data_IF_509226050390
#
_entry.id   IF_509226050390
#
_cell.length_a   1.000
_cell.length_b   1.000
_cell.length_c   1.000
_cell.angle_alpha   90.00
_cell.angle_beta   90.00
_cell.angle_gamma   90.00
#
_symmetry.space_group_name_H-M   'P 1'
#
loop_
_entity.id
_entity.type
_entity.pdbx_description
1 polymer ?
#
# COMPACT_ATOMS: atom_id res chain seq x y z
N UNK A 1 -3.12 11.46 29.17
CA UNK A 1 -3.84 10.36 27.99
C UNK A 1 -4.60 11.67 27.27
N UNK A 2 -4.77 11.89 26.07
CA UNK A 2 -5.81 12.66 25.28
C UNK A 2 -6.53 11.55 24.41
N UNK A 3 -7.64 12.14 24.56
CA UNK A 3 -8.96 11.62 23.93
C UNK A 3 -8.69 12.59 22.38
N UNK A 4 -8.97 11.75 21.49
CA UNK A 4 -9.10 11.97 20.02
C UNK A 4 -10.11 11.29 19.11
N UNK A 5 -10.71 12.43 18.11
CA UNK A 5 -11.74 11.74 17.37
C UNK A 5 -11.30 11.14 16.17
N UNK A 6 -12.17 10.12 15.61
CA UNK A 6 -11.79 9.41 14.52
C UNK A 6 -11.70 10.36 13.30
N UNK A 7 -12.47 11.02 13.07
CA UNK A 7 -12.30 12.61 12.12
C UNK A 7 -11.07 13.15 12.31
N UNK A 8 -10.95 13.26 13.52
CA UNK A 8 -9.04 14.23 13.41
C UNK A 8 -8.11 13.09 12.96
N UNK A 9 -8.22 12.08 13.18
CA UNK A 9 -7.12 11.09 13.20
C UNK A 9 -6.90 10.53 11.90
N UNK A 10 -7.92 10.78 10.99
CA UNK A 10 -8.52 10.20 9.43
C UNK A 10 -7.51 10.93 8.85
N UNK A 11 -7.76 13.21 8.96
CA UNK A 11 -7.16 14.05 8.47
C UNK A 11 -5.59 14.13 8.92
N UNK A 12 -4.96 13.01 10.13
CA UNK A 12 -4.10 12.77 10.05
C UNK A 12 -2.67 11.71 9.38
N UNK A 13 -3.98 11.38 8.07
CA UNK A 13 -3.46 9.96 7.28
C UNK A 13 -2.56 11.08 6.21
N UNK A 14 -1.24 9.99 5.89
CA UNK A 14 -0.36 10.77 4.71
C UNK A 14 -0.90 10.33 3.45
N UNK A 15 -1.72 9.09 3.62
CA UNK A 15 -2.99 9.14 2.47
C UNK A 15 -4.35 9.26 2.34
N UNK A 16 -5.07 10.45 2.32
CA UNK A 16 -6.53 10.57 2.50
C UNK A 16 -7.30 9.52 2.08
N UNK A 17 -7.08 9.39 0.68
CA UNK A 17 -8.01 8.26 -0.39
C UNK A 17 -8.30 6.87 0.42
N UNK A 18 -7.05 6.53 1.28
CA UNK A 18 -7.41 5.30 2.12
C UNK A 18 -7.53 5.14 3.27
N UNK A 19 -8.96 6.60 3.35
CA UNK A 19 -9.62 6.49 4.87
C UNK A 19 -10.16 5.42 4.94
N UNK A 20 -11.09 5.24 4.07
CA UNK A 20 -12.18 3.64 4.40
C UNK A 20 -11.32 2.66 4.56
N UNK A 21 -10.35 2.45 4.13
CA UNK A 21 -9.72 1.49 4.69
C UNK A 21 -9.05 1.25 6.22
N UNK A 22 -8.85 2.45 6.31
CA UNK A 22 -8.46 3.14 7.83
C UNK A 22 -9.20 3.04 8.96
N UNK A 23 -10.80 3.32 8.65
CA UNK A 23 -12.01 3.44 9.44
C UNK A 23 -12.06 1.90 9.69
N UNK A 24 -11.99 0.82 8.32
CA UNK A 24 -12.45 -0.33 8.55
C UNK A 24 -11.47 -0.88 9.35
N UNK A 25 -9.93 -1.25 9.39
CA UNK A 25 -8.90 -1.55 10.23
C UNK A 25 -8.91 -1.09 11.83
N UNK A 26 -9.35 0.36 11.92
CA UNK A 26 -9.23 0.65 13.50
C UNK A 26 -10.49 -0.20 13.65
N UNK A 27 -11.75 0.04 13.31
CA UNK A 27 -12.92 -0.85 14.02
C UNK A 27 -12.60 -2.43 14.00
N UNK A 28 -11.64 -2.82 13.73
CA UNK A 28 -11.44 -4.01 13.84
C UNK A 28 -10.65 -3.80 14.79
N UNK A 29 -9.58 -2.85 15.16
CA UNK A 29 -8.70 -3.09 16.43
C UNK A 29 -9.50 -2.55 17.65
N UNK A 30 -10.28 -2.11 18.06
CA UNK A 30 -11.47 -1.83 18.76
C UNK A 30 -11.89 -2.52 18.94
N UNK A 31 -12.83 -3.87 17.99
CA UNK A 31 -13.52 -4.84 18.20
C UNK A 31 -12.30 -6.05 18.68
N UNK A 32 -11.34 -6.06 18.68
CA UNK A 32 -10.37 -6.87 18.77
C UNK A 32 -9.77 -6.51 20.52
N UNK A 33 -10.18 -4.92 21.15
CA UNK A 33 -9.52 -5.02 22.12
C UNK A 33 -8.33 -3.88 22.11
N UNK A 34 -7.54 -4.31 20.66
CA UNK A 34 -6.53 -3.26 20.72
C UNK A 34 -6.26 -1.53 20.79
N UNK A 35 -7.33 -1.15 21.21
CA UNK A 35 -7.62 0.44 21.44
C UNK A 35 -9.03 0.07 21.60
N UNK A 36 -8.82 1.63 22.54
CA UNK A 36 -10.24 1.68 23.65
C UNK A 36 -10.69 2.83 22.77
N UNK A 37 -12.39 2.68 22.36
CA UNK A 37 -13.14 3.34 21.18
C UNK A 37 -14.45 3.08 21.95
N UNK A 38 -14.91 4.33 21.69
CA UNK A 38 -16.70 4.19 21.75
C UNK A 38 -17.10 5.24 20.57
N UNK A 39 -18.60 4.84 21.00
CA UNK A 39 -19.25 5.52 19.20
C UNK A 39 -19.49 6.72 19.55
N UNK A 40 -20.01 7.47 18.87
CA UNK A 40 -20.58 8.85 19.07
C UNK A 40 -21.62 8.76 18.02
N UNK A 41 -22.72 10.12 18.69
CA UNK A 41 -23.81 9.75 17.89
C UNK A 41 -23.71 10.58 16.23
N UNK A 42 -22.01 11.32 16.54
CA UNK A 42 -21.97 12.23 15.04
C UNK A 42 -21.74 11.10 14.48
N UNK A 43 -21.28 11.86 12.78
CA UNK A 43 -20.89 11.01 11.56
C UNK A 43 -20.09 12.29 10.94
N UNK A 44 -19.09 11.71 10.19
CA UNK A 44 -18.46 12.60 9.63
C UNK A 44 -18.07 12.07 7.71
N UNK A 45 -17.63 13.13 6.88
CA UNK A 45 -17.59 12.93 5.73
C UNK A 45 -16.57 12.53 5.57
N UNK A 46 -15.83 11.03 5.33
CA UNK A 46 -14.50 10.01 4.38
C UNK A 46 -14.11 11.33 3.39
N UNK A 47 -12.44 11.98 3.78
CA UNK A 47 -11.92 12.58 2.32
C UNK A 47 -11.90 12.01 1.23
N UNK A 48 -11.98 10.44 1.31
CA UNK A 48 -11.72 9.69 0.00
C UNK A 48 -12.99 9.78 -1.01
N UNK A 49 -12.53 10.29 -2.14
CA UNK A 49 -13.62 10.54 -3.29
C UNK A 49 -13.86 9.34 -3.87
N UNK A 50 -14.74 9.02 -4.39
CA UNK A 50 -15.54 7.53 -5.27
C UNK A 50 -16.09 7.96 -6.05
N UNK A 51 -15.45 7.59 -7.71
CA UNK A 51 -15.80 8.01 -9.12
C UNK A 51 -17.44 6.88 -8.69
N UNK A 52 -18.41 7.36 -9.41
CA UNK A 52 -19.68 6.72 -10.26
C UNK A 52 -18.94 6.26 -10.90
N UNK A 53 -19.83 4.98 -11.50
CA UNK A 53 -19.55 3.79 -12.77
C UNK A 53 -20.55 4.24 -13.57
N UNK A 54 -19.90 5.03 -14.86
CA UNK A 54 -21.04 5.60 -15.95
C UNK A 54 -21.46 6.75 -15.64
N UNK A 55 -21.10 7.80 -14.86
CA UNK A 55 -21.16 9.18 -14.82
C UNK A 55 -20.03 9.83 -14.08
N UNK A 56 -20.11 10.96 -14.82
CA UNK A 56 -18.73 11.30 -13.81
C UNK A 56 -18.48 12.15 -12.75
N UNK A 57 -19.96 12.07 -12.04
CA UNK A 57 -20.22 12.56 -10.33
C UNK A 57 -19.04 11.70 -9.75
N UNK A 58 -18.41 12.50 -8.81
CA UNK A 58 -17.92 11.84 -7.40
C UNK A 58 -19.04 12.01 -6.18
N UNK A 59 -18.52 10.97 -5.50
CA UNK A 59 -19.27 11.07 -4.35
C UNK A 59 -18.16 10.59 -2.98
N UNK A 60 -18.58 11.22 -1.84
CA UNK A 60 -17.73 10.53 -0.48
C UNK A 60 -18.77 9.69 0.73
N UNK A 61 -18.28 9.10 1.09
CA UNK A 61 -18.96 8.51 2.19
C UNK A 61 -18.21 9.05 3.51
N UNK A 62 -20.00 8.39 4.11
CA UNK A 62 -19.81 9.27 5.49
C UNK A 62 -19.23 7.60 6.46
N UNK A 63 -19.06 8.03 7.97
CA UNK A 63 -18.65 7.22 8.89
C UNK A 63 -19.12 7.44 10.04
N UNK A 64 -19.42 6.28 10.96
CA UNK A 64 -19.62 7.27 12.12
C UNK A 64 -18.34 7.74 12.85
N UNK A 65 -18.61 8.51 14.07
CA UNK A 65 -17.78 9.18 14.35
C UNK A 65 -17.42 8.48 16.08
N UNK A 66 -16.04 8.22 16.09
CA UNK A 66 -15.66 7.61 17.66
C UNK A 66 -14.82 8.47 18.12
N UNK A 67 -14.60 8.23 19.29
CA UNK A 67 -13.90 8.59 20.55
C UNK A 67 -13.18 7.42 21.01
N UNK A 68 -11.66 7.90 20.80
CA UNK A 68 -10.88 6.66 21.35
C UNK A 68 -9.10 7.49 22.30
N UNK A 69 -8.75 6.54 22.63
CA UNK A 69 -8.16 7.33 23.92
C UNK A 69 -6.63 7.08 22.39
N UNK A 70 -5.53 8.00 22.70
CA UNK A 70 -4.21 8.40 22.51
C UNK A 70 -3.30 8.17 23.22
N UNK A 71 -2.61 6.72 23.01
CA UNK A 71 -1.38 6.31 23.88
C UNK A 71 -0.37 5.59 23.46
N UNK A 72 0.61 5.73 23.69
CA UNK A 72 2.10 5.41 22.93
C UNK A 72 1.63 4.26 22.12
N UNK A 73 0.78 2.91 22.65
CA UNK A 73 0.56 1.56 21.51
C UNK A 73 -0.06 2.29 20.82
N UNK A 74 -0.90 2.51 20.72
CA UNK A 74 -1.98 3.58 19.46
C UNK A 74 -1.09 4.22 18.71
N UNK A 75 -0.14 5.07 19.05
CA UNK A 75 0.74 5.60 18.01
C UNK A 75 1.57 4.89 17.02
N UNK A 76 2.42 4.25 17.99
CA UNK A 76 3.16 3.13 17.16
C UNK A 76 2.25 2.53 16.36
N UNK A 77 1.06 2.04 16.76
CA UNK A 77 0.20 1.13 15.72
C UNK A 77 -0.36 1.94 14.47
N UNK A 78 -0.45 2.94 14.49
CA UNK A 78 -1.12 4.35 13.78
C UNK A 78 0.49 4.22 13.07
N UNK A 79 1.44 4.45 13.09
CA UNK A 79 2.41 4.99 12.11
C UNK A 79 2.63 3.26 11.38
N UNK A 80 2.71 2.49 12.10
CA UNK A 80 2.96 1.08 10.97
C UNK A 80 1.62 1.53 9.71
N UNK A 81 0.17 1.29 10.34
CA UNK A 81 -1.09 1.17 9.75
C UNK A 81 -0.44 2.64 8.54
N UNK A 82 0.09 3.64 9.02
CA UNK A 82 -0.18 4.99 7.94
C UNK A 82 0.80 4.66 7.11
N UNK A 83 2.03 4.11 7.20
CA UNK A 83 3.18 3.71 6.24
C UNK A 83 2.90 2.31 5.43
N UNK A 84 1.81 1.42 5.80
CA UNK A 84 1.44 0.79 4.97
C UNK A 84 0.44 0.85 4.03
N UNK A 85 -0.66 2.03 4.86
CA UNK A 85 -1.73 2.80 4.17
C UNK A 85 -1.01 3.56 2.64
N UNK A 86 0.18 4.18 3.01
CA UNK A 86 1.13 4.73 2.47
C UNK A 86 1.61 4.09 1.07
N UNK A 87 2.25 2.75 1.55
CA UNK A 87 3.09 1.87 0.40
C UNK A 87 2.06 0.95 0.06
N UNK A 88 0.87 1.09 -0.06
CA UNK A 88 -0.25 -0.07 -0.80
C UNK A 88 -0.61 0.90 -2.13
N UNK A 89 -0.08 1.43 -2.85
CA UNK A 89 0.23 1.76 -3.78
C UNK A 89 0.17 0.08 -4.85
N UNK A 90 -0.21 -0.60 -4.55
CA UNK A 90 -0.78 -2.25 -4.79
C UNK A 90 -1.69 -2.00 -5.87
N UNK A 91 -0.97 -1.60 -7.36
CA UNK A 91 -2.00 -1.62 -8.43
C UNK A 91 -0.51 -1.28 -9.93
N UNK A 92 0.32 -0.53 -9.31
CA UNK A 92 1.27 -0.86 -10.12
C UNK A 92 2.07 -1.56 -9.40
N UNK A 93 3.31 -2.50 -10.19
CA UNK A 93 4.19 -2.62 -9.38
C UNK A 93 5.25 -2.11 -8.94
N UNK A 94 5.64 -1.84 -8.01
CA UNK A 94 6.49 -0.67 -7.44
C UNK A 94 7.86 -1.15 -8.25
N UNK A 95 7.76 0.30 -8.93
CA UNK A 95 9.15 0.87 -9.79
C UNK A 95 10.24 -0.15 -8.93
N UNK A 96 10.85 -0.86 -9.38
CA UNK A 96 12.54 -0.88 -8.79
C UNK A 96 13.62 0.35 -9.13
N UNK A 97 13.28 0.92 -7.55
CA UNK A 97 14.35 2.38 -7.67
C UNK A 97 14.93 2.27 -6.66
N UNK A 98 16.17 2.84 -6.25
CA UNK A 98 16.95 2.59 -5.29
C UNK A 98 15.98 2.80 -3.69
N UNK A 99 15.40 4.05 -3.72
CA UNK A 99 14.53 4.54 -2.81
C UNK A 99 13.76 3.25 -2.61
N UNK A 100 13.37 2.45 -3.25
CA UNK A 100 12.13 1.45 -2.94
C UNK A 100 12.70 0.09 -2.40
N UNK A 101 14.26 -0.26 -2.92
CA UNK A 101 15.23 -0.88 -2.13
C UNK A 101 15.49 -0.58 -0.43
N UNK A 102 16.10 0.21 -0.53
CA UNK A 102 16.09 1.09 1.01
C UNK A 102 14.98 0.63 2.23
N UNK A 103 13.88 0.85 1.71
CA UNK A 103 12.67 0.94 1.89
C UNK A 103 12.18 -0.41 2.38
N UNK A 104 12.93 -1.11 2.34
CA UNK A 104 12.73 -2.52 1.96
C UNK A 104 11.52 -3.26 1.17
N UNK A 105 10.75 -2.12 0.29
CA UNK A 105 9.91 -2.75 -0.64
C UNK A 105 10.07 -3.63 -1.54
N UNK A 106 10.94 -3.77 -1.51
CA UNK A 106 11.99 -4.59 -2.63
C UNK A 106 12.99 -5.49 -2.40
N UNK A 107 13.35 -6.86 -2.31
CA UNK A 107 14.06 -7.71 -2.40
C UNK A 107 15.14 -7.39 -3.50
N UNK A 108 16.46 -6.88 -2.34
CA UNK A 108 17.40 -6.68 -4.06
C UNK A 108 18.02 -7.82 -4.21
N UNK A 109 17.82 -8.83 -3.02
CA UNK A 109 18.53 -10.14 -3.29
C UNK A 109 17.71 -11.16 -4.63
N UNK A 110 16.55 -11.18 -4.27
CA UNK A 110 15.48 -11.54 -5.36
C UNK A 110 15.68 -11.13 -6.70
N UNK A 111 15.73 -9.44 -6.99
CA UNK A 111 15.94 -8.77 -8.07
C UNK A 111 17.38 -9.17 -8.90
N UNK A 112 18.33 -9.56 -8.08
CA UNK A 112 19.92 -9.86 -8.54
C UNK A 112 19.65 -11.01 -9.09
N UNK A 113 19.18 -12.17 -8.44
CA UNK A 113 18.57 -13.49 -8.47
C UNK A 113 18.34 -13.49 -10.22
N UNK A 114 16.93 -12.68 -10.32
CA UNK A 114 16.10 -12.88 -11.10
C UNK A 114 16.83 -12.19 -12.71
N UNK A 115 17.89 -11.18 -11.96
CA UNK A 115 18.47 -10.74 -13.40
C UNK A 115 19.59 -11.68 -14.33
N UNK A 116 20.29 -12.18 -12.94
CA UNK A 116 21.52 -13.31 -13.46
C UNK A 116 20.50 -14.47 -14.40
N UNK A 117 19.35 -14.97 -13.59
CA UNK A 117 18.73 -15.85 -14.69
C UNK A 117 18.31 -15.34 -15.91
N UNK A 118 18.12 -14.26 -16.23
CA UNK A 118 18.06 -13.71 -17.33
C UNK A 118 18.76 -13.62 -18.00
N UNK A 119 19.78 -13.01 -17.54
CA UNK A 119 20.82 -12.47 -18.59
C UNK A 119 21.90 -14.03 -18.88
N UNK A 120 21.33 -14.71 -18.23
CA UNK A 120 21.97 -16.70 -18.57
C UNK A 120 20.94 -16.73 -19.95
N UNK A 121 19.85 -17.22 -19.56
CA UNK A 121 19.00 -16.67 -20.70
C UNK A 121 19.25 -15.99 -22.03
N UNK A 122 19.87 -14.77 -21.79
CA UNK A 122 20.28 -14.17 -22.83
C UNK A 122 20.94 -14.63 -23.55
N UNK A 123 22.34 -14.54 -23.00
CA UNK A 123 23.70 -15.16 -23.50
C UNK A 123 23.18 -16.32 -24.12
N UNK A 124 22.84 -17.49 -23.39
CA UNK A 124 22.38 -19.18 -23.63
C UNK A 124 21.59 -18.87 -25.30
N UNK A 125 20.41 -18.40 -25.87
CA UNK A 125 19.93 -17.98 -26.45
C UNK A 125 20.69 -17.73 -27.69
N UNK A 126 22.01 -16.76 -27.26
CA UNK A 126 22.71 -15.57 -28.38
C UNK A 126 23.69 -16.73 -28.65
N UNK A 127 24.51 -17.75 -27.88
CA UNK A 127 25.19 -18.62 -28.62
C UNK A 127 24.59 -19.47 -29.44
N UNK A 128 22.87 -20.41 -28.91
CA UNK A 128 22.56 -21.49 -30.23
C UNK A 128 21.96 -20.75 -31.07
N UNK A 129 21.47 -19.33 -31.23
CA UNK A 129 21.38 -18.70 -32.92
C UNK A 129 22.39 -18.35 -33.34
N UNK A 130 23.87 -18.44 -33.11
CA UNK A 130 25.16 -17.79 -33.42
C UNK A 130 25.48 -19.31 -33.74
N UNK A 131 25.25 -20.51 -33.47
CA UNK A 131 25.68 -21.88 -33.50
C UNK A 131 25.08 -21.90 -35.00
N UNK A 132 23.09 -21.80 -34.54
CA UNK A 132 22.50 -22.13 -35.89
C UNK A 132 22.51 -21.23 -37.35
N UNK A 133 23.11 -20.12 -37.44
CA UNK A 133 23.56 -19.17 -38.34
C UNK A 133 24.90 -19.89 -38.89
N UNK A 134 26.28 -19.92 -38.61
CA UNK A 134 27.19 -20.32 -38.51
C UNK A 134 27.11 -22.05 -39.57
N UNK A 135 26.30 -22.83 -38.97
CA UNK A 135 25.75 -23.91 -39.67
C UNK A 135 25.22 -23.82 -40.78
N UNK A 136 24.57 -22.82 -40.98
CA UNK A 136 23.41 -22.62 -42.44
C UNK A 136 23.81 -22.04 -43.45
N UNK A 137 25.70 -21.47 -43.11
CA UNK A 137 26.07 -20.76 -44.50
C UNK A 137 27.49 -21.92 -45.03
N UNK A 138 27.16 -23.18 -44.67
CA UNK A 138 27.90 -23.98 -45.68
C UNK A 138 27.03 -24.84 -45.95
N UNK A 139 26.24 -24.69 -47.64
CA UNK A 139 25.88 -24.95 -48.83
C UNK A 139 25.62 -23.90 -50.17
#
# INVERSE_FOLDING_TARGET
>A
MAYKKLSEQVLSLSNPQRSDTFVKIFRGAVRDGRIEGAYMPERFTLPKTFSRRGGGAAYQRQAKEMLFEVNSAFEQWFDSVNRDLAASRKGGKVKASVEAVEAGLVDFKQMAAATRQKMQASYTKGQRLGKSRAGSRKN
#
